data_IF_303449497738
#
_entry.id   IF_303449497738
#
_cell.length_a   1.000
_cell.length_b   1.000
_cell.length_c   1.000
_cell.angle_alpha   90.00
_cell.angle_beta   90.00
_cell.angle_gamma   90.00
#
_symmetry.space_group_name_H-M   'P 1'
#
loop_
_entity.id
_entity.type
_entity.pdbx_description
1 polymer ?
#
# COMPACT_ATOMS: atom_id res chain seq x y z
N UNK A 1 16.18 -20.50 -16.52
CA UNK A 1 16.12 -19.77 -15.69
C UNK A 1 15.13 -19.44 -14.68
N UNK A 2 15.18 -19.58 -13.11
CA UNK A 2 13.75 -18.84 -12.39
C UNK A 2 14.37 -17.59 -12.30
N UNK A 3 13.12 -16.48 -12.26
CA UNK A 3 13.26 -15.32 -11.69
C UNK A 3 14.10 -14.86 -10.44
N UNK A 4 15.15 -14.29 -9.76
CA UNK A 4 14.97 -13.66 -8.53
C UNK A 4 14.14 -13.88 -7.80
N UNK A 5 14.49 -14.31 -6.65
CA UNK A 5 13.08 -14.20 -4.90
C UNK A 5 12.94 -12.95 -5.08
N UNK A 6 12.24 -12.22 -5.28
CA UNK A 6 11.51 -10.95 -4.72
C UNK A 6 11.64 -11.14 -3.40
N UNK A 7 11.58 -10.07 -2.60
CA UNK A 7 11.33 -9.46 -0.84
C UNK A 7 9.78 -10.06 -0.66
N UNK A 8 9.22 -8.93 -1.57
CA UNK A 8 7.80 -9.59 -2.05
C UNK A 8 6.78 -11.06 -2.30
N UNK A 9 8.13 -11.83 -2.74
CA UNK A 9 7.49 -12.96 -2.72
C UNK A 9 7.79 -14.23 -1.79
N UNK A 10 8.65 -13.31 -0.84
CA UNK A 10 9.08 -14.29 0.75
C UNK A 10 8.31 -14.33 1.95
N UNK A 11 7.38 -15.33 2.38
CA UNK A 11 6.28 -15.02 3.05
C UNK A 11 7.13 -14.65 4.40
N UNK A 12 8.41 -14.69 4.60
CA UNK A 12 9.25 -14.38 5.36
C UNK A 12 10.00 -13.31 6.02
N UNK A 13 9.68 -12.71 4.70
CA UNK A 13 10.37 -11.39 4.39
C UNK A 13 10.20 -10.25 5.64
N UNK A 14 9.39 -10.32 6.36
CA UNK A 14 8.57 -9.85 7.64
C UNK A 14 9.18 -10.85 8.86
N UNK A 15 9.73 -12.14 8.71
CA UNK A 15 10.08 -12.59 10.12
C UNK A 15 11.35 -12.56 10.40
N UNK A 16 12.18 -11.49 9.95
CA UNK A 16 13.75 -10.85 10.62
C UNK A 16 13.37 -10.46 11.75
N UNK A 17 14.49 -10.30 12.66
CA UNK A 17 14.47 -9.94 14.06
C UNK A 17 14.11 -8.27 14.47
N UNK A 18 13.05 -7.95 14.87
CA UNK A 18 13.34 -7.15 16.53
C UNK A 18 14.72 -6.64 16.78
N UNK A 19 14.48 -5.14 16.27
CA UNK A 19 15.85 -4.46 16.78
C UNK A 19 14.67 -2.75 16.40
N UNK A 20 14.85 -2.14 17.44
CA UNK A 20 14.72 -0.75 17.30
C UNK A 20 12.83 -0.10 16.93
N UNK A 21 12.15 0.18 17.53
CA UNK A 21 11.23 1.19 17.38
C UNK A 21 10.29 1.13 16.69
N UNK A 22 9.63 -0.55 15.98
CA UNK A 22 8.72 -0.61 14.73
C UNK A 22 7.52 0.29 15.30
N UNK A 23 6.90 1.44 14.70
CA UNK A 23 6.30 2.76 14.65
C UNK A 23 4.82 1.23 14.37
N UNK A 24 3.88 1.05 15.44
CA UNK A 24 2.64 0.77 15.11
C UNK A 24 1.84 1.47 14.48
N UNK A 25 1.21 0.56 13.44
CA UNK A 25 0.39 0.86 12.57
C UNK A 25 -1.52 0.95 12.88
N UNK A 26 -2.25 2.29 12.26
CA UNK A 26 -3.82 1.64 12.86
C UNK A 26 -3.88 0.73 11.32
N UNK A 27 -4.52 -0.44 12.04
CA UNK A 27 -4.60 -1.37 10.63
C UNK A 27 -6.26 -1.55 10.75
N UNK A 28 -7.27 -1.44 9.50
CA UNK A 28 -8.26 -2.29 9.36
C UNK A 28 -8.84 -3.79 9.46
N UNK A 29 -7.22 -3.93 9.70
CA UNK A 29 -7.39 -5.86 10.21
C UNK A 29 -7.34 -5.88 11.09
N UNK A 30 -8.09 -6.79 11.80
CA UNK A 30 -9.04 -7.40 12.79
C UNK A 30 -7.30 -8.75 14.25
N UNK A 31 -6.12 -7.94 14.71
CA UNK A 31 -5.22 -8.95 14.69
C UNK A 31 -6.02 -9.96 15.61
N UNK A 32 -6.47 -9.72 16.64
CA UNK A 32 -7.15 -10.76 17.59
C UNK A 32 -7.76 -11.65 16.66
N UNK A 33 -8.95 -11.65 16.05
CA UNK A 33 -9.47 -12.62 15.20
C UNK A 33 -8.25 -13.23 14.06
N UNK A 34 -7.47 -12.82 13.29
CA UNK A 34 -6.37 -13.50 12.83
C UNK A 34 -5.78 -14.29 13.50
N UNK A 35 -5.55 -13.58 14.92
CA UNK A 35 -4.74 -14.79 15.75
C UNK A 35 -5.67 -16.05 15.93
N UNK A 36 -6.96 -15.66 16.42
CA UNK A 36 -7.66 -16.88 17.04
C UNK A 36 -7.91 -17.74 15.91
N UNK A 37 -8.38 -17.40 14.35
CA UNK A 37 -8.54 -18.12 13.33
C UNK A 37 -7.36 -19.19 12.96
N UNK A 38 -5.93 -18.53 13.29
CA UNK A 38 -4.93 -19.17 12.91
C UNK A 38 -4.10 -20.12 13.83
N UNK A 39 -4.62 -20.11 15.18
CA UNK A 39 -3.88 -21.20 15.78
C UNK A 39 -3.69 -22.91 16.31
N UNK A 40 -4.19 -23.23 15.13
CA UNK A 40 -4.01 -24.35 15.05
C UNK A 40 -3.17 -24.51 13.62
N UNK A 41 -2.77 -23.71 12.57
CA UNK A 41 -2.21 -23.30 11.58
C UNK A 41 -0.08 -23.90 11.90
N UNK A 42 -0.53 -25.08 10.53
CA UNK A 42 0.92 -25.66 11.13
C UNK A 42 2.24 -24.87 10.86
N UNK A 43 2.07 -23.81 9.96
CA UNK A 43 3.47 -22.74 10.28
C UNK A 43 3.17 -21.70 10.99
N UNK A 44 3.22 -21.98 12.40
CA UNK A 44 3.39 -21.02 13.23
C UNK A 44 4.21 -19.49 12.52
N UNK A 45 5.51 -19.46 12.36
CA UNK A 45 6.81 -18.71 11.32
C UNK A 45 5.29 -17.35 10.87
N UNK A 46 5.02 -18.31 9.62
CA UNK A 46 3.90 -17.46 9.18
C UNK A 46 3.32 -16.60 9.62
N UNK A 47 2.30 -17.18 10.52
CA UNK A 47 1.53 -16.64 11.18
C UNK A 47 1.61 -15.54 12.19
N UNK A 48 2.84 -15.45 12.48
CA UNK A 48 3.55 -14.88 13.43
C UNK A 48 3.82 -13.32 12.56
N UNK A 49 4.34 -13.91 11.47
CA UNK A 49 4.88 -12.70 10.07
C UNK A 49 3.59 -12.31 9.95
N UNK A 50 2.40 -12.65 9.62
CA UNK A 50 1.10 -12.04 8.96
C UNK A 50 0.70 -11.07 10.08
N UNK A 51 0.41 -12.00 11.71
CA UNK A 51 0.05 -10.53 12.82
C UNK A 51 1.36 -9.46 12.69
N UNK A 52 2.31 -9.63 13.03
CA UNK A 52 3.29 -8.50 12.92
C UNK A 52 3.16 -7.36 11.68
N UNK A 53 2.52 -8.22 10.31
CA UNK A 53 2.31 -7.03 9.21
C UNK A 53 1.27 -6.43 9.45
N UNK A 54 0.37 -6.98 9.89
CA UNK A 54 -1.44 -6.65 10.51
C UNK A 54 -0.94 -5.16 11.62
N UNK A 55 0.22 -5.58 12.34
CA UNK A 55 0.22 -4.49 13.42
C UNK A 55 1.56 -3.32 13.12
N UNK A 56 2.34 -3.99 12.12
CA UNK A 56 3.27 -3.16 11.94
C UNK A 56 3.69 -2.38 10.51
N UNK A 57 2.81 -3.39 9.74
CA UNK A 57 3.10 -2.91 7.87
C UNK A 57 3.53 -3.78 7.33
N UNK A 58 3.80 -4.02 6.14
CA UNK A 58 4.57 -5.29 5.08
C UNK A 58 5.69 -4.58 4.87
N UNK A 59 7.00 -5.07 4.83
CA UNK A 59 7.93 -4.60 3.93
C UNK A 59 8.16 -4.80 2.71
N UNK A 60 8.14 -4.70 1.83
CA UNK A 60 7.81 -4.63 0.65
C UNK A 60 9.53 -4.69 -0.38
N UNK A 61 10.48 -4.40 0.53
CA UNK A 61 11.75 -4.92 -0.11
C UNK A 61 12.33 -3.58 -0.62
N UNK A 62 11.97 -2.29 -0.78
CA UNK A 62 12.30 -1.58 -1.29
C UNK A 62 13.91 -0.97 -0.85
N UNK A 63 14.92 -0.97 -1.45
CA UNK A 63 16.08 -0.63 -1.55
C UNK A 63 17.09 0.30 -1.97
N UNK A 64 16.05 1.67 -2.38
CA UNK A 64 16.62 2.77 -3.08
C UNK A 64 16.69 3.96 -2.38
N UNK A 65 17.06 5.44 -2.76
CA UNK A 65 16.97 6.35 -2.01
C UNK A 65 15.25 7.37 -1.59
N UNK A 66 15.25 6.98 0.08
CA UNK A 66 13.60 7.48 -0.18
C UNK A 66 14.23 9.30 1.08
N UNK A 67 15.25 9.42 1.17
CA UNK A 67 15.43 10.79 1.65
C UNK A 67 14.99 12.03 0.79
N UNK A 68 14.55 11.78 -0.33
CA UNK A 68 14.33 13.15 -1.18
C UNK A 68 12.72 13.27 -1.44
N UNK A 69 11.70 14.13 -1.34
CA UNK A 69 10.25 13.71 -1.45
C UNK A 69 10.54 13.77 -3.07
N UNK A 70 9.36 13.39 -3.47
CA UNK A 70 8.91 13.30 -4.69
C UNK A 70 7.33 13.82 -4.98
N UNK A 71 7.17 14.84 -5.57
CA UNK A 71 6.20 15.19 -5.41
C UNK A 71 5.23 15.26 -7.24
N UNK A 72 4.46 14.77 -7.91
CA UNK A 72 3.99 14.45 -9.36
C UNK A 72 2.51 15.47 -9.90
N UNK A 73 2.61 15.26 -11.34
CA UNK A 73 1.34 15.90 -11.69
C UNK A 73 0.71 14.79 -12.27
N UNK A 74 -0.69 15.06 -12.17
CA UNK A 74 -1.54 14.20 -12.48
C UNK A 74 -1.33 13.98 -13.81
N UNK A 75 -1.84 12.72 -14.35
CA UNK A 75 -2.07 12.67 -15.89
C UNK A 75 -3.41 13.23 -16.10
N UNK A 76 -3.18 14.26 -17.56
CA UNK A 76 -4.47 14.50 -18.26
C UNK A 76 -5.85 13.66 -18.20
N UNK A 77 -5.89 13.17 -18.78
CA UNK A 77 -6.98 11.91 -18.30
C UNK A 77 -7.71 11.69 -17.19
N UNK A 78 -7.27 12.42 -16.31
CA UNK A 78 -7.70 12.11 -14.97
C UNK A 78 -8.60 13.45 -14.50
N UNK A 79 -7.97 14.51 -15.40
CA UNK A 79 -9.15 15.54 -14.96
C UNK A 79 -10.49 15.31 -16.25
N UNK A 80 -10.69 14.55 -17.19
CA UNK A 80 -11.66 14.27 -18.04
C UNK A 80 -12.65 13.32 -17.47
N UNK A 81 -12.38 12.61 -15.88
CA UNK A 81 -12.95 12.09 -15.43
C UNK A 81 -13.66 12.49 -13.82
N UNK A 82 -13.02 14.02 -13.38
CA UNK A 82 -12.52 14.17 -12.17
C UNK A 82 -13.78 13.62 -10.94
N UNK A 83 -15.12 13.82 -11.32
CA UNK A 83 -15.96 13.66 -10.75
C UNK A 83 -16.08 12.28 -9.96
N UNK A 84 -15.77 11.39 -10.84
CA UNK A 84 -15.71 9.88 -10.51
C UNK A 84 -14.62 9.53 -9.87
N UNK A 85 -13.18 10.20 -10.09
CA UNK A 85 -12.00 9.80 -9.25
C UNK A 85 -12.55 10.64 -7.68
N UNK A 86 -13.03 11.53 -7.83
CA UNK A 86 -13.48 12.23 -6.66
C UNK A 86 -13.90 11.49 -5.69
N UNK A 87 -14.98 10.98 -6.13
CA UNK A 87 -16.05 9.81 -5.57
C UNK A 87 -15.50 8.73 -4.92
N UNK A 88 -14.14 8.23 -5.47
CA UNK A 88 -13.34 7.26 -5.25
C UNK A 88 -12.70 7.21 -4.47
N UNK A 89 -12.04 8.15 -4.49
CA UNK A 89 -10.79 8.58 -3.24
C UNK A 89 -11.98 9.18 -2.31
N UNK A 90 -13.38 10.02 -2.19
CA UNK A 90 -13.90 9.98 -1.03
C UNK A 90 -14.72 8.58 -0.33
N UNK A 91 -14.77 7.49 -1.52
CA UNK A 91 -15.01 6.40 -0.65
C UNK A 91 -14.45 5.68 -0.05
N UNK A 92 -12.99 5.65 -0.24
CA UNK A 92 -11.63 4.78 0.35
C UNK A 92 -11.20 5.67 1.40
N UNK A 93 -12.01 6.90 1.29
CA UNK A 93 -11.35 8.01 2.74
C UNK A 93 -12.19 7.40 3.72
N UNK A 94 -13.97 7.33 3.57
CA UNK A 94 -14.58 6.80 4.31
C UNK A 94 -14.30 5.21 4.83
N UNK A 95 -13.91 4.28 4.12
CA UNK A 95 -13.71 3.11 4.45
C UNK A 95 -12.54 2.60 5.45
N UNK A 96 -11.81 4.00 5.12
CA UNK A 96 -10.31 3.84 6.22
C UNK A 96 -9.85 2.73 5.33
N UNK A 97 -9.34 2.82 3.97
CA UNK A 97 -8.72 2.39 2.92
C UNK A 97 -7.56 3.37 2.75
N UNK A 98 -7.97 4.27 2.61
CA UNK A 98 -6.70 5.50 2.56
C UNK A 98 -6.68 6.08 3.14
N UNK A 99 -5.32 7.06 3.35
CA UNK A 99 -5.79 8.22 4.36
C UNK A 99 -5.37 9.51 3.79
N UNK A 100 -5.83 10.29 4.42
CA UNK A 100 -5.95 11.99 3.63
C UNK A 100 -7.23 12.52 3.02
N UNK A 101 -7.59 13.38 1.94
CA UNK A 101 -6.39 14.09 1.33
C UNK A 101 -5.78 14.90 2.22
N UNK A 102 -4.58 15.00 2.20
CA UNK A 102 -3.86 16.27 3.63
C UNK A 102 -3.40 17.58 2.74
N UNK A 103 -3.80 18.28 3.94
CA UNK A 103 -3.78 19.67 3.05
C UNK A 103 -2.53 20.28 2.36
N UNK A 104 -1.36 19.53 2.83
CA UNK A 104 0.22 19.26 2.54
C UNK A 104 0.84 17.99 2.89
N UNK A 105 2.05 17.86 2.16
CA UNK A 105 2.78 16.40 2.02
C UNK A 105 3.30 16.03 4.03
N UNK A 106 2.63 14.99 4.21
CA UNK A 106 2.15 14.28 5.45
C UNK A 106 4.13 13.96 6.14
N UNK A 107 4.65 13.91 5.60
CA UNK A 107 6.05 13.75 5.88
C UNK A 107 7.01 13.84 5.10
N UNK A 108 8.64 14.48 5.26
CA UNK A 108 9.45 15.05 5.13
C UNK A 108 9.88 14.44 3.52
N UNK A 109 9.78 12.59 3.49
CA UNK A 109 10.18 12.30 2.79
C UNK A 109 8.63 11.75 2.40
N UNK A 110 7.95 12.56 1.88
CA UNK A 110 6.75 12.31 1.02
C UNK A 110 7.03 11.60 -0.74
N UNK A 111 6.22 10.47 -1.08
CA UNK A 111 6.67 10.03 -2.28
C UNK A 111 5.25 10.14 -2.90
N UNK A 112 5.00 10.53 -4.15
CA UNK A 112 3.77 10.47 -4.77
C UNK A 112 4.01 10.20 -5.83
N UNK A 113 3.00 9.57 -7.01
CA UNK A 113 2.60 8.58 -7.88
C UNK A 113 1.84 9.23 -8.62
N UNK A 114 1.75 9.41 -10.21
CA UNK A 114 0.91 10.52 -10.91
C UNK A 114 -0.63 9.42 -10.49
N UNK A 115 -1.65 9.73 -10.65
CA UNK A 115 -2.70 9.59 -10.80
C UNK A 115 -3.25 9.61 -12.24
N UNK A 116 -3.82 8.50 -12.53
CA UNK A 116 -4.63 8.66 -14.21
C UNK A 116 -5.92 7.97 -14.35
N UNK A 117 -6.99 8.02 -15.49
CA UNK A 117 -7.93 7.32 -15.42
C UNK A 117 -8.36 6.46 -16.42
N UNK A 118 -8.83 5.53 -16.68
CA UNK A 118 -8.94 4.46 -17.68
C UNK A 118 -10.10 4.10 -17.95
N UNK A 119 -10.74 4.18 -18.80
CA UNK A 119 -12.01 3.47 -19.07
C UNK A 119 -12.15 2.00 -19.16
N UNK A 120 -12.89 1.23 -18.70
CA UNK A 120 -13.01 -0.47 -18.75
C UNK A 120 -13.16 -1.07 -20.41
N UNK A 121 -12.00 -1.62 -21.03
CA UNK A 121 -12.59 -1.89 -22.37
C UNK A 121 -13.83 -2.68 -22.75
N UNK A 122 -14.73 -3.09 -21.66
CA UNK A 122 -16.14 -4.09 -21.81
C UNK A 122 -16.90 -2.87 -21.06
N UNK A 123 -16.74 -1.96 -20.54
CA UNK A 123 -17.56 -1.02 -19.43
C UNK A 123 -17.15 -0.10 -19.23
N UNK A 124 -18.44 1.43 -19.26
CA UNK A 124 -18.34 2.27 -19.11
C UNK A 124 -17.63 3.08 -17.71
N UNK A 125 -17.70 1.97 -16.82
CA UNK A 125 -16.87 2.17 -16.01
C UNK A 125 -15.34 2.71 -15.80
N UNK A 126 -15.14 3.70 -15.32
CA UNK A 126 -13.93 4.31 -15.09
C UNK A 126 -12.92 3.99 -14.12
N UNK A 127 -12.00 3.54 -14.00
CA UNK A 127 -10.83 3.23 -13.26
C UNK A 127 -10.15 4.27 -12.85
N UNK A 128 -9.31 4.51 -11.46
CA UNK A 128 -8.19 5.40 -10.75
C UNK A 128 -7.23 4.03 -11.13
N UNK A 129 -6.14 4.82 -11.93
CA UNK A 129 -4.78 3.90 -11.90
C UNK A 129 -3.50 4.84 -11.37
N UNK A 130 -2.83 4.06 -10.60
CA UNK A 130 -1.53 4.93 -9.87
C UNK A 130 -0.27 4.64 -11.34
N UNK A 131 0.15 5.69 -11.38
CA UNK A 131 2.06 5.52 -12.32
C UNK A 131 2.55 5.12 -11.90
N UNK A 132 2.96 3.96 -11.53
CA UNK A 132 3.77 3.12 -9.92
C UNK A 132 5.41 3.09 -10.75
N UNK A 133 5.62 3.38 -12.05
CA UNK A 133 6.98 3.39 -12.91
C UNK A 133 6.95 4.97 -12.85
N UNK A 134 7.11 5.89 -12.14
CA UNK A 134 7.27 6.86 -12.15
C UNK A 134 7.72 7.62 -10.80
N UNK A 135 9.06 8.38 -11.08
CA UNK A 135 10.19 8.72 -12.06
C UNK A 135 10.17 8.34 -12.80
N UNK A 136 10.78 8.00 -14.26
CA UNK A 136 11.93 7.22 -14.84
C UNK A 136 13.43 8.04 -14.58
#
# INVERSE_FOLDING_TARGET
>A
NLPPIRLNTDPQCNSYPYNNSIMSISSVLNKAAWDHHLQDYPDQKFVNSLLHIICCGANIGFTGDCTHPQCCKNLSLLFEHADVISTNITSQVINGCTAGPYASPPSENFHSSPLGAVTCKRSTKVRRIHHLSWPR
#
